data_IF_100504117211
#
_entry.id   IF_100504117211
#
_cell.length_a   1.000
_cell.length_b   1.000
_cell.length_c   1.000
_cell.angle_alpha   90.00
_cell.angle_beta   90.00
_cell.angle_gamma   90.00
#
_symmetry.space_group_name_H-M   'P 1'
#
loop_
_entity.id
_entity.type
_entity.pdbx_description
1 polymer ?
#
# COMPACT_ATOMS: atom_id res chain seq x y z
N UNK A 1 10.81 -3.40 -20.11
CA UNK A 1 11.76 -4.37 -18.77
C UNK A 1 11.50 -3.13 -18.38
N UNK A 2 11.62 -3.24 -17.04
CA UNK A 2 11.92 -2.38 -15.73
C UNK A 2 13.71 -2.50 -15.45
N UNK A 3 13.86 -0.99 -15.29
CA UNK A 3 15.49 -0.85 -14.84
C UNK A 3 15.84 -1.91 -13.56
N UNK A 4 17.20 -2.33 -14.00
CA UNK A 4 18.18 -3.41 -13.18
C UNK A 4 18.20 -1.43 -11.98
N UNK A 5 18.97 -1.93 -10.69
CA UNK A 5 18.89 -1.00 -9.78
C UNK A 5 20.25 -0.14 -10.14
N UNK A 6 21.28 -0.05 -11.18
CA UNK A 6 22.29 0.55 -11.07
C UNK A 6 21.73 2.06 -12.18
N UNK A 7 20.99 1.15 -12.91
CA UNK A 7 20.52 1.82 -13.90
C UNK A 7 19.40 3.15 -13.90
N UNK A 8 18.30 2.45 -12.81
CA UNK A 8 17.56 3.04 -11.89
C UNK A 8 18.38 4.77 -11.26
N UNK A 9 19.18 4.12 -10.98
CA UNK A 9 20.13 4.96 -9.71
C UNK A 9 20.39 6.15 -10.55
N UNK A 10 21.07 5.90 -11.91
CA UNK A 10 21.70 7.02 -12.80
C UNK A 10 20.78 7.48 -13.45
N UNK A 11 19.65 6.98 -13.68
CA UNK A 11 18.36 7.52 -13.93
C UNK A 11 18.03 8.82 -13.16
N UNK A 12 17.87 8.26 -11.44
CA UNK A 12 17.10 9.22 -10.75
C UNK A 12 17.90 10.76 -10.67
N UNK A 13 19.49 10.04 -10.26
CA UNK A 13 20.19 11.24 -10.42
C UNK A 13 20.55 12.17 -11.20
N UNK A 14 20.03 11.87 -12.34
CA UNK A 14 20.11 13.11 -13.90
C UNK A 14 19.01 13.69 -13.53
N UNK A 15 17.98 12.87 -13.74
CA UNK A 15 16.42 13.81 -13.26
C UNK A 15 16.59 14.56 -12.41
N UNK A 16 17.02 14.62 -10.69
CA UNK A 16 17.45 15.37 -9.66
C UNK A 16 18.49 16.39 -9.69
N UNK A 17 19.62 16.27 -10.77
CA UNK A 17 20.32 17.35 -11.28
C UNK A 17 19.62 18.43 -12.02
N UNK A 18 18.62 17.79 -12.95
CA UNK A 18 17.94 18.71 -13.94
C UNK A 18 16.81 19.81 -13.22
N UNK A 19 16.16 18.84 -12.07
CA UNK A 19 14.92 19.60 -11.89
C UNK A 19 15.17 20.14 -10.49
N UNK A 20 16.70 20.27 -9.94
CA UNK A 20 16.56 20.46 -8.89
C UNK A 20 18.51 20.91 -8.32
N UNK A 21 19.32 21.68 -9.76
CA UNK A 21 20.21 21.67 -9.25
C UNK A 21 21.08 22.29 -8.32
N UNK A 22 19.91 23.05 -7.33
CA UNK A 22 20.68 23.38 -6.14
C UNK A 22 20.82 22.74 -5.25
N UNK A 23 20.70 21.46 -5.23
CA UNK A 23 21.23 20.14 -3.76
C UNK A 23 22.13 19.55 -4.53
N UNK A 24 23.72 19.58 -3.62
CA UNK A 24 24.52 18.62 -3.76
C UNK A 24 24.10 17.96 -2.96
N UNK A 25 24.09 16.64 -3.42
CA UNK A 25 23.85 15.34 -3.62
C UNK A 25 25.38 14.04 -3.67
N UNK A 26 26.30 14.95 -3.59
CA UNK A 26 27.66 14.18 -3.64
C UNK A 26 28.17 13.29 -2.59
N UNK A 27 27.42 13.70 -1.12
CA UNK A 27 27.57 12.57 -0.47
C UNK A 27 25.90 11.68 -0.22
N UNK A 28 25.57 11.76 -1.02
CA UNK A 28 23.83 10.93 -0.62
C UNK A 28 24.15 9.69 -0.86
N UNK A 29 23.65 9.10 -0.40
CA UNK A 29 23.22 7.47 -0.56
C UNK A 29 22.03 6.99 -1.16
N UNK A 30 22.49 6.15 -1.92
CA UNK A 30 21.26 5.95 -3.01
C UNK A 30 20.73 4.17 -2.79
N UNK A 31 19.46 3.77 -2.87
CA UNK A 31 19.23 2.69 -3.13
C UNK A 31 17.84 2.82 -4.00
N UNK A 32 17.54 1.43 -3.96
CA UNK A 32 16.54 1.27 -4.80
C UNK A 32 15.47 0.09 -4.18
N UNK A 33 13.56 0.34 -3.99
CA UNK A 33 13.12 -0.48 -4.01
C UNK A 33 12.06 -1.14 -5.08
N UNK A 34 12.19 -2.45 -4.67
CA UNK A 34 11.17 -3.17 -6.01
C UNK A 34 9.98 -3.58 -5.17
N UNK A 35 8.91 -3.53 -5.16
CA UNK A 35 7.62 -3.22 -4.74
C UNK A 35 6.54 -3.38 -5.59
N UNK A 36 5.53 -4.32 -5.68
CA UNK A 36 4.26 -4.75 -6.58
C UNK A 36 3.18 -4.01 -5.73
N UNK A 37 2.34 -3.02 -6.62
CA UNK A 37 1.08 -3.12 -5.73
C UNK A 37 -0.31 -4.40 -6.20
N UNK A 38 -0.48 -4.37 -5.09
CA UNK A 38 -1.61 -5.06 -5.38
C UNK A 38 -3.03 -4.42 -5.46
N UNK A 39 -3.44 -4.94 -6.25
CA UNK A 39 -4.78 -3.99 -6.67
C UNK A 39 -5.83 -5.43 -7.68
N UNK A 40 -7.15 -4.89 -7.56
CA UNK A 40 -7.87 -5.77 -7.76
C UNK A 40 -7.63 -6.42 -9.27
N UNK A 41 -7.65 -7.20 -10.07
CA UNK A 41 -7.79 -8.01 -11.44
C UNK A 41 -8.77 -6.72 -12.71
N UNK A 42 -8.39 -6.22 -13.41
CA UNK A 42 -9.19 -5.35 -14.18
C UNK A 42 -9.42 -6.01 -15.19
N UNK A 43 -10.38 -5.97 -16.08
CA UNK A 43 -10.85 -6.15 -17.60
C UNK A 43 -10.74 -5.28 -18.49
N UNK A 44 -10.57 -4.03 -17.93
CA UNK A 44 -10.50 -2.62 -18.78
C UNK A 44 -9.26 -1.93 -18.56
N UNK A 45 -8.28 -1.36 -19.26
CA UNK A 45 -7.27 -0.22 -19.07
C UNK A 45 -8.08 1.00 -18.13
N UNK A 46 -9.01 1.19 -17.30
CA UNK A 46 -9.63 1.86 -16.62
C UNK A 46 -8.74 2.19 -15.02
N UNK A 47 -7.78 2.91 -14.65
CA UNK A 47 -7.13 2.92 -13.73
C UNK A 47 -8.37 3.25 -12.40
N UNK A 48 -8.58 2.51 -11.36
CA UNK A 48 -9.29 2.31 -10.25
C UNK A 48 -9.38 3.45 -9.34
N UNK A 49 -10.49 4.35 -9.30
CA UNK A 49 -10.39 5.40 -8.06
C UNK A 49 -11.12 5.22 -7.20
N UNK A 50 -11.52 3.85 -6.74
CA UNK A 50 -12.00 3.84 -5.26
C UNK A 50 -11.88 2.21 -4.78
N UNK A 51 -12.15 2.18 -3.61
CA UNK A 51 -11.52 1.08 -3.12
C UNK A 51 -12.16 -0.30 -3.74
N UNK A 52 -12.23 -1.15 -3.41
CA UNK A 52 -12.54 -2.57 -3.86
C UNK A 52 -12.87 -3.39 -2.83
N UNK A 53 -14.32 -3.69 -2.65
CA UNK A 53 -14.49 -4.88 -1.67
C UNK A 53 -15.61 -5.89 -2.95
N UNK A 54 -15.29 -7.54 -2.55
CA UNK A 54 -16.11 -8.04 -2.98
C UNK A 54 -16.73 -9.01 -1.45
N UNK A 55 -18.00 -9.63 -2.01
CA UNK A 55 -18.61 -10.43 -0.65
C UNK A 55 -18.95 -11.91 -1.36
N UNK A 56 -18.21 -12.55 -1.00
CA UNK A 56 -18.83 -13.55 -1.43
C UNK A 56 -19.11 -14.62 0.07
N UNK A 57 -20.73 -15.04 0.25
CA UNK A 57 -21.34 -15.67 1.09
C UNK A 57 -20.57 -14.69 2.93
N UNK A 58 -20.02 -15.18 3.34
CA UNK A 58 -19.38 -14.72 5.01
C UNK A 58 -17.83 -14.39 4.87
N UNK A 59 -17.76 -14.09 3.81
CA UNK A 59 -16.19 -13.82 3.26
C UNK A 59 -16.01 -12.54 2.48
N UNK A 60 -15.59 -11.47 3.10
CA UNK A 60 -15.51 -10.20 2.75
C UNK A 60 -13.69 -10.07 2.25
N UNK A 61 -13.45 -9.46 0.52
CA UNK A 61 -11.95 -9.29 0.19
C UNK A 61 -11.93 -8.04 -0.42
N UNK A 62 -11.12 -7.76 -0.42
CA UNK A 62 -10.40 -6.79 -1.13
C UNK A 62 -9.29 -5.89 -1.30
N UNK A 63 -9.30 -4.97 -1.89
CA UNK A 63 -8.08 -3.94 -2.04
C UNK A 63 -8.43 -2.22 -1.59
N UNK A 64 -7.78 -1.41 -1.17
CA UNK A 64 -7.73 0.07 -1.21
C UNK A 64 -7.42 0.70 -2.38
N UNK A 65 -6.70 -0.09 -2.94
CA UNK A 65 -5.98 0.63 -4.37
C UNK A 65 -4.83 1.78 -3.97
N UNK A 66 -4.96 2.76 -3.35
CA UNK A 66 -4.14 3.90 -2.71
C UNK A 66 -4.15 3.83 -1.46
N UNK A 67 -3.18 4.24 -0.50
CA UNK A 67 -3.37 4.41 1.18
C UNK A 67 -4.83 5.16 1.06
N UNK A 68 -4.38 6.32 0.39
CA UNK A 68 -5.56 7.43 0.78
C UNK A 68 -7.10 7.15 0.72
N UNK A 69 -7.29 6.08 0.09
CA UNK A 69 -8.75 5.29 0.17
C UNK A 69 -9.23 4.22 0.76
N UNK A 70 -8.41 4.01 2.27
CA UNK A 70 -8.64 2.80 3.28
C UNK A 70 -9.51 3.28 4.10
N UNK A 71 -10.24 4.71 4.06
CA UNK A 71 -11.27 5.24 4.61
C UNK A 71 -12.50 4.74 3.76
N UNK A 72 -12.58 4.59 2.39
CA UNK A 72 -13.61 3.99 1.62
C UNK A 72 -14.00 2.88 1.82
N UNK A 73 -12.48 2.06 1.87
CA UNK A 73 -12.42 0.69 1.85
C UNK A 73 -13.16 0.10 3.41
N UNK A 74 -13.47 0.97 4.43
CA UNK A 74 -13.54 0.82 5.67
C UNK A 74 -15.31 1.20 4.99
N UNK A 75 -15.51 2.38 4.27
CA UNK A 75 -17.18 2.28 4.63
C UNK A 75 -17.92 1.35 3.78
N UNK A 76 -17.26 1.05 2.74
CA UNK A 76 -17.65 0.14 2.43
C UNK A 76 -17.83 -1.53 2.52
N UNK A 77 -17.18 -1.85 3.76
CA UNK A 77 -17.01 -2.80 4.38
C UNK A 77 -18.56 -2.85 5.31
N UNK A 78 -18.62 -2.04 6.30
CA UNK A 78 -20.00 -1.06 7.10
C UNK A 78 -20.98 -1.74 6.56
N UNK A 79 -20.98 -0.86 4.84
CA UNK A 79 -22.43 -0.49 4.61
C UNK A 79 -22.65 -2.00 3.80
N UNK A 80 -21.73 -2.83 3.58
CA UNK A 80 -21.95 -4.33 3.40
C UNK A 80 -22.57 -5.28 4.50
N UNK A 81 -21.92 -5.00 5.88
CA UNK A 81 -22.37 -5.52 6.88
C UNK A 81 -23.73 -5.08 7.30
N UNK A 82 -24.46 -3.61 7.06
CA UNK A 82 -25.01 -2.67 7.85
C UNK A 82 -26.10 -3.35 6.65
N UNK A 83 -26.12 -4.06 5.42
CA UNK A 83 -27.22 -4.27 4.54
C UNK A 83 -27.77 -5.65 5.08
N UNK A 84 -26.93 -6.52 5.04
CA UNK A 84 -27.09 -7.97 5.90
C UNK A 84 -27.15 -7.75 7.33
N UNK A 85 -27.71 -6.51 7.61
CA UNK A 85 -28.32 -6.80 9.50
C UNK A 85 -26.94 -7.13 10.45
N UNK A 86 -26.02 -7.20 9.94
CA UNK A 86 -24.94 -7.41 10.91
C UNK A 86 -24.56 -6.66 12.36
N UNK A 87 -24.65 -7.04 13.49
CA UNK A 87 -25.07 -6.32 14.68
C UNK A 87 -23.88 -6.80 15.33
N UNK A 88 -23.10 -5.87 16.61
CA UNK A 88 -22.34 -6.79 17.29
C UNK A 88 -23.41 -7.37 18.10
N UNK A 89 -22.27 -8.45 19.05
CA UNK A 89 -22.95 -9.50 19.93
C UNK A 89 -21.86 -9.37 21.23
N UNK A 90 -22.29 -9.92 21.98
CA UNK A 90 -22.00 -10.42 23.46
C UNK A 90 -20.43 -11.18 22.73
N UNK A 91 -19.22 -10.51 23.28
CA UNK A 91 -18.10 -11.69 23.14
C UNK A 91 -17.39 -11.66 24.80
N UNK A 92 -16.57 -12.80 24.77
CA UNK A 92 -15.69 -12.59 25.84
C UNK A 92 -14.80 -11.72 25.84
N UNK A 93 -13.59 -11.23 26.83
CA UNK A 93 -12.46 -10.63 26.61
C UNK A 93 -11.41 -11.87 26.00
N UNK A 94 -10.28 -11.07 24.62
CA UNK A 94 -9.77 -11.74 24.45
C UNK A 94 -8.43 -11.27 24.74
N UNK A 95 -7.54 -12.35 26.03
CA UNK A 95 -6.30 -11.69 26.34
C UNK A 95 -5.84 -13.03 25.65
N UNK A 96 -4.20 -12.89 26.05
CA UNK A 96 -3.04 -13.56 26.12
C UNK A 96 -2.88 -13.83 24.47
N UNK A 97 -3.80 -12.46 23.52
CA UNK A 97 -3.57 -12.86 21.83
C UNK A 97 -2.01 -12.44 21.90
N UNK A 98 -1.01 -13.43 20.86
CA UNK A 98 0.28 -12.50 20.27
C UNK A 98 0.03 -11.66 19.75
N UNK A 99 0.90 -10.38 19.90
CA UNK A 99 1.06 -9.34 18.98
C UNK A 99 1.82 -9.35 18.05
N UNK A 100 1.67 -9.07 16.47
CA UNK A 100 2.57 -8.63 15.82
C UNK A 100 3.65 -7.76 15.87
N UNK A 101 4.26 -7.84 15.47
CA UNK A 101 6.06 -6.79 15.09
C UNK A 101 5.09 -5.63 14.76
N UNK A 102 5.63 -4.72 14.51
CA UNK A 102 5.86 -3.42 13.83
C UNK A 102 6.77 -3.44 12.61
N UNK A 103 6.67 -3.09 10.97
CA UNK A 103 7.63 -3.44 10.09
C UNK A 103 8.49 -2.34 10.45
N UNK A 104 9.68 -2.20 10.06
CA UNK A 104 10.82 -1.19 9.60
C UNK A 104 10.80 -0.44 8.53
N UNK A 105 10.45 1.08 8.32
CA UNK A 105 10.52 1.38 7.06
C UNK A 105 12.11 1.03 6.12
N UNK A 106 12.05 0.68 4.83
CA UNK A 106 12.65 0.39 4.00
C UNK A 106 14.16 1.26 4.13
N UNK A 107 14.13 2.32 4.10
CA UNK A 107 15.32 3.48 4.49
C UNK A 107 16.35 2.78 5.62
N UNK A 108 15.49 2.14 6.68
CA UNK A 108 16.27 1.88 7.90
C UNK A 108 16.97 0.62 7.77
N UNK A 109 16.25 0.03 6.67
CA UNK A 109 17.09 -1.52 6.54
C UNK A 109 17.77 -1.84 5.34
N UNK A 110 17.67 -0.63 4.59
CA UNK A 110 18.47 -0.32 2.73
C UNK A 110 19.52 0.36 3.24
N UNK A 111 20.00 1.44 4.57
CA UNK A 111 21.02 3.01 3.82
C UNK A 111 21.45 2.32 5.27
N UNK A 112 22.96 2.66 5.98
CA UNK A 112 23.50 2.68 6.77
C UNK A 112 23.01 3.91 7.98
#
# INVERSE_FOLDING_TARGET
MAREPAAQIAAARKELESLLPWVDLSQAQWATLRVDRAEPAQSGLVRPDNAFVDVQQRLMIGWPTKLALAPDFADRVLAALSKDGIQPTPQPAMNDLPLPPLAIPVWDELLP
#
